data_IF_840561352548
#
_entry.id   IF_840561352548
#
_cell.length_a   1.000
_cell.length_b   1.000
_cell.length_c   1.000
_cell.angle_alpha   90.00
_cell.angle_beta   90.00
_cell.angle_gamma   90.00
#
_symmetry.space_group_name_H-M   'P 1'
#
loop_
_entity.id
_entity.type
_entity.pdbx_description
1 polymer ?
#
# COMPACT_ATOMS: atom_id res chain seq x y z
N UNK A 1 3.69 -22.66 -30.80
CA UNK A 1 3.75 -23.28 -29.03
C UNK A 1 3.14 -22.49 -28.61
N UNK A 2 2.10 -22.27 -28.00
CA UNK A 2 1.07 -21.41 -27.15
C UNK A 2 2.24 -21.31 -25.54
N UNK A 3 2.85 -20.40 -25.51
CA UNK A 3 3.41 -20.64 -23.82
C UNK A 3 2.91 -20.46 -22.69
N UNK A 4 1.83 -20.17 -22.75
CA UNK A 4 0.72 -20.22 -21.57
C UNK A 4 0.36 -21.77 -21.35
N UNK A 5 0.12 -22.72 -22.30
CA UNK A 5 -0.39 -24.10 -22.04
C UNK A 5 -0.07 -24.92 -20.68
N UNK A 6 1.76 -24.33 -20.42
CA UNK A 6 1.69 -25.06 -19.41
C UNK A 6 1.71 -24.65 -18.17
N UNK A 7 0.66 -23.20 -17.45
CA UNK A 7 0.17 -22.40 -16.35
C UNK A 7 -1.31 -23.80 -16.02
N UNK A 8 -1.37 -24.14 -14.75
CA UNK A 8 -2.73 -24.99 -14.86
C UNK A 8 -3.68 -23.13 -14.28
N UNK A 9 -4.93 -23.84 -14.72
CA UNK A 9 -6.03 -22.87 -14.15
C UNK A 9 -6.19 -21.82 -12.93
N UNK A 10 -6.46 -21.03 -12.54
CA UNK A 10 -6.33 -20.60 -11.51
C UNK A 10 -7.88 -21.21 -10.81
N UNK A 11 -7.82 -21.48 -9.48
CA UNK A 11 -8.81 -22.24 -8.75
C UNK A 11 -9.31 -21.46 -7.75
N UNK A 12 -8.95 -20.07 -7.89
CA UNK A 12 -9.52 -19.40 -6.60
C UNK A 12 -10.70 -18.40 -7.77
N UNK A 13 -12.04 -17.95 -6.97
CA UNK A 13 -13.04 -17.51 -7.94
C UNK A 13 -12.63 -15.94 -7.39
N UNK A 14 -11.82 -15.23 -8.59
CA UNK A 14 -11.85 -13.63 -8.63
C UNK A 14 -12.75 -13.48 -8.22
N UNK A 15 -13.67 -13.37 -9.67
CA UNK A 15 -14.99 -13.06 -10.02
C UNK A 15 -15.92 -12.01 -9.00
N UNK A 16 -16.08 -12.92 -8.00
CA UNK A 16 -16.71 -12.82 -6.65
C UNK A 16 -16.16 -12.13 -5.51
N UNK A 17 -14.69 -11.38 -5.68
CA UNK A 17 -14.17 -10.43 -5.00
C UNK A 17 -14.59 -9.42 -4.71
N UNK A 18 -14.43 -9.01 -3.32
CA UNK A 18 -15.29 -7.36 -3.08
C UNK A 18 -14.24 -6.44 -4.00
N UNK A 19 -14.45 -6.09 -5.05
CA UNK A 19 -13.06 -4.58 -5.45
C UNK A 19 -13.43 -3.28 -5.23
N UNK A 20 -14.93 -3.50 -4.49
CA UNK A 20 -15.18 -1.89 -3.68
C UNK A 20 -13.89 -1.78 -2.66
N UNK A 21 -13.76 -2.58 -2.36
CA UNK A 21 -12.11 -2.42 -1.30
C UNK A 21 -10.60 -1.48 -2.49
N UNK A 22 -10.79 -1.63 -3.06
CA UNK A 22 -9.68 -1.22 -3.97
C UNK A 22 -10.55 0.41 -5.07
N UNK A 23 -11.64 0.01 -5.43
CA UNK A 23 -12.18 1.09 -6.49
C UNK A 23 -12.68 2.09 -5.69
N UNK A 24 -13.12 2.35 -4.40
CA UNK A 24 -13.32 3.15 -3.74
C UNK A 24 -12.29 4.05 -3.49
N UNK A 25 -11.34 3.83 -2.98
CA UNK A 25 -10.16 4.76 -2.86
C UNK A 25 -9.52 4.67 -3.74
N UNK A 26 -8.76 3.97 -4.63
CA UNK A 26 -7.59 4.12 -5.89
C UNK A 26 -8.66 4.62 -6.92
N UNK A 27 -8.69 5.97 -7.41
CA UNK A 27 -9.11 6.28 -8.17
C UNK A 27 -8.24 7.15 -9.14
N UNK A 28 -8.47 7.03 -10.34
CA UNK A 28 -7.85 8.01 -11.16
C UNK A 28 -8.36 9.49 -11.36
N UNK A 29 -7.66 10.56 -12.73
CA UNK A 29 -6.28 10.27 -12.78
C UNK A 29 -5.46 10.24 -12.19
N UNK A 30 -5.30 10.65 -11.18
CA UNK A 30 -4.34 11.35 -10.36
C UNK A 30 -3.88 9.51 -9.09
N UNK A 31 -3.53 8.86 -9.84
CA UNK A 31 -3.19 8.00 -8.70
C UNK A 31 -2.26 7.60 -7.83
N UNK A 32 -1.91 7.38 -6.64
CA UNK A 32 -1.41 7.95 -5.64
C UNK A 32 -0.88 6.14 -4.69
N UNK A 33 0.11 6.35 -4.26
CA UNK A 33 0.50 4.71 -3.84
C UNK A 33 -0.24 4.60 -2.33
N UNK A 34 -0.07 5.89 -1.52
CA UNK A 34 -1.39 5.60 -0.46
C UNK A 34 -2.33 5.00 -0.25
N UNK A 35 -3.39 5.50 -1.49
CA UNK A 35 -4.23 5.19 -1.66
C UNK A 35 -4.59 3.90 -2.57
N UNK A 36 -3.56 3.62 -3.27
CA UNK A 36 -3.84 2.46 -4.39
C UNK A 36 -3.04 1.14 -3.23
N UNK A 37 -1.86 0.83 -2.89
CA UNK A 37 -1.36 0.14 -2.40
C UNK A 37 -1.55 -0.62 -1.07
N UNK A 38 -2.34 0.16 -0.10
CA UNK A 38 -3.30 -0.22 0.97
C UNK A 38 -4.49 -1.29 0.66
N UNK A 39 -5.18 -1.20 -0.29
CA UNK A 39 -6.61 -1.51 -1.08
C UNK A 39 -5.87 -2.64 -1.69
N UNK A 40 -4.96 -2.34 -2.34
CA UNK A 40 -4.39 -3.74 -3.31
C UNK A 40 -4.28 -5.13 -2.39
N UNK A 41 -3.37 -4.20 -1.48
CA UNK A 41 -2.81 -5.79 -0.22
C UNK A 41 -3.86 -6.49 0.46
N UNK A 42 -4.68 -5.66 0.97
CA UNK A 42 -6.28 -6.25 1.50
C UNK A 42 -7.16 -7.17 0.66
N UNK A 43 -7.06 -6.81 -0.70
CA UNK A 43 -7.57 -7.81 -1.58
C UNK A 43 -6.41 -9.61 -1.93
N UNK A 44 -4.69 -8.65 -1.97
CA UNK A 44 -3.97 -10.00 -2.73
C UNK A 44 -3.95 -10.27 -1.31
N UNK A 45 -3.37 -9.86 0.20
CA UNK A 45 -3.01 -10.95 0.95
C UNK A 45 -3.88 -11.96 1.53
N UNK A 46 -4.91 -12.18 1.30
CA UNK A 46 -5.54 -13.28 1.53
C UNK A 46 -5.33 -14.16 0.84
N UNK A 47 -5.19 -14.40 -0.55
CA UNK A 47 -4.96 -15.33 -1.15
C UNK A 47 -3.30 -15.07 -2.14
N UNK A 48 -2.60 -14.50 -1.43
CA UNK A 48 -0.92 -14.53 -1.62
C UNK A 48 -0.21 -15.84 -2.51
N UNK A 49 -0.72 -17.02 -1.59
CA UNK A 49 0.14 -17.99 -1.99
C UNK A 49 -0.14 -18.78 -3.19
N UNK A 50 -1.55 -18.61 -3.72
CA UNK A 50 -2.25 -18.74 -5.13
C UNK A 50 -1.87 -17.31 -6.30
N UNK A 51 -1.52 -16.59 -5.35
CA UNK A 51 -1.31 -15.66 -6.39
C UNK A 51 0.68 -15.14 -6.57
N UNK A 52 1.11 -15.86 -5.74
CA UNK A 52 2.79 -16.08 -5.96
C UNK A 52 3.22 -17.55 -6.70
N UNK A 53 1.88 -18.27 -7.00
CA UNK A 53 2.45 -19.41 -7.61
C UNK A 53 2.66 -19.32 -8.97
N UNK A 54 3.62 -19.39 -9.68
CA UNK A 54 4.04 -19.79 -10.80
C UNK A 54 4.01 -20.53 -11.83
N UNK A 55 3.18 -21.59 -11.56
CA UNK A 55 2.55 -22.63 -12.30
C UNK A 55 1.23 -22.60 -12.57
N UNK A 56 0.51 -21.23 -12.12
CA UNK A 56 -0.48 -21.12 -12.36
C UNK A 56 -1.32 -19.98 -12.86
N UNK A 57 -2.25 -19.60 -13.63
CA UNK A 57 -2.69 -18.39 -14.56
C UNK A 57 -3.50 -17.37 -13.12
N UNK A 58 -3.14 -17.52 -12.21
CA UNK A 58 -3.87 -16.48 -11.28
C UNK A 58 -3.24 -15.40 -10.97
N UNK A 59 -1.54 -14.99 -11.08
CA UNK A 59 -1.47 -13.44 -11.46
C UNK A 59 -2.07 -13.06 -12.33
N UNK A 60 -2.15 -13.39 -13.27
CA UNK A 60 -2.90 -12.77 -14.68
C UNK A 60 -4.76 -12.76 -14.76
N UNK A 61 -4.98 -14.00 -14.21
CA UNK A 61 -6.57 -13.97 -14.07
C UNK A 61 -7.18 -12.50 -12.66
N UNK A 62 -6.34 -12.40 -11.53
CA UNK A 62 -6.17 -11.29 -10.36
C UNK A 62 -5.81 -10.39 -11.30
N UNK A 63 -5.07 -9.72 -11.93
CA UNK A 63 -5.18 -8.36 -12.49
C UNK A 63 -5.84 -8.55 -13.53
N UNK A 64 -6.61 -9.23 -14.10
CA UNK A 64 -7.34 -8.73 -15.21
C UNK A 64 -8.62 -9.03 -14.40
N UNK A 65 -9.10 -9.17 -13.33
CA UNK A 65 -10.74 -8.82 -12.77
C UNK A 65 -10.66 -7.30 -12.28
N UNK A 66 -9.11 -7.07 -11.33
CA UNK A 66 -8.87 -5.97 -11.01
C UNK A 66 -9.05 -4.69 -12.11
N UNK A 67 -8.57 -4.86 -12.98
CA UNK A 67 -8.08 -4.07 -13.93
C UNK A 67 -9.85 -3.70 -14.76
N UNK A 68 -10.70 -4.69 -14.86
CA UNK A 68 -11.47 -4.60 -15.39
C UNK A 68 -12.49 -4.11 -14.42
N UNK A 69 -12.58 -4.54 -13.16
CA UNK A 69 -13.53 -3.46 -12.25
C UNK A 69 -13.59 -2.24 -11.91
N UNK A 70 -12.09 -1.95 -11.72
CA UNK A 70 -11.40 -0.85 -11.38
C UNK A 70 -11.25 0.22 -13.01
N UNK A 71 -11.12 -0.24 -13.66
CA UNK A 71 -10.98 0.19 -15.27
C UNK A 71 -8.87 0.70 -14.91
N UNK A 72 -8.26 0.20 -14.45
CA UNK A 72 -6.89 0.33 -14.41
C UNK A 72 -6.33 0.08 -15.55
N UNK A 73 -5.12 1.26 -15.71
CA UNK A 73 -4.15 0.97 -16.46
C UNK A 73 -3.31 -0.28 -16.42
N UNK A 74 -2.91 -0.79 -17.90
CA UNK A 74 -1.93 -1.79 -17.28
C UNK A 74 -0.50 -1.78 -16.97
N UNK A 75 -0.05 -2.49 -15.51
CA UNK A 75 1.05 -1.88 -15.24
C UNK A 75 0.98 -0.78 -14.04
N UNK A 76 -0.09 -0.48 -13.96
CA UNK A 76 -0.07 0.88 -12.69
C UNK A 76 -0.13 0.57 -11.66
N UNK A 77 -0.15 -0.70 -10.64
CA UNK A 77 0.24 -1.37 -9.81
C UNK A 77 1.42 -1.78 -9.45
N UNK A 78 2.54 -2.43 -10.67
CA UNK A 78 3.54 -2.60 -10.64
C UNK A 78 4.52 -1.51 -10.86
N UNK A 79 4.03 -0.54 -11.00
CA UNK A 79 4.78 1.15 -11.36
C UNK A 79 4.62 1.54 -9.66
N UNK A 80 3.80 1.33 -9.44
CA UNK A 80 2.64 2.48 -8.33
C UNK A 80 3.51 1.84 -6.88
N UNK A 81 3.28 0.47 -6.54
CA UNK A 81 2.90 -0.38 -5.27
C UNK A 81 4.53 -1.06 -5.44
N UNK A 82 5.63 -0.45 -4.89
CA UNK A 82 6.57 -1.39 -4.86
C UNK A 82 7.58 -0.70 -3.59
N UNK A 83 7.49 -1.99 -2.72
CA UNK A 83 7.79 -1.79 -1.51
C UNK A 83 9.49 -2.34 -0.92
N UNK A 84 9.85 -3.41 -1.86
CA UNK A 84 11.46 -3.49 -1.97
C UNK A 84 11.59 -4.70 -3.24
N UNK A 85 12.71 -5.59 -3.15
CA UNK A 85 12.68 -6.56 -4.04
C UNK A 85 11.83 -7.61 -3.99
N UNK A 86 11.15 -8.50 -3.12
CA UNK A 86 10.06 -9.16 -3.12
C UNK A 86 8.92 -8.59 -3.43
N UNK A 87 9.01 -7.48 -3.54
CA UNK A 87 6.88 -7.19 -4.00
C UNK A 87 6.15 -6.09 -3.24
N UNK A 88 5.46 -6.91 -2.52
CA UNK A 88 4.66 -6.28 -1.86
C UNK A 88 4.46 -7.02 -0.15
N UNK A 89 4.76 -7.02 0.83
CA UNK A 89 5.09 -6.85 2.02
C UNK A 89 3.60 -7.71 2.50
N UNK A 90 2.67 -8.74 2.88
CA UNK A 90 1.53 -8.91 3.08
C UNK A 90 1.36 -9.07 4.96
N UNK A 91 3.15 -8.88 5.78
CA UNK A 91 2.92 -8.73 7.08
C UNK A 91 2.27 -8.15 7.86
N UNK A 92 1.92 -6.98 6.81
CA UNK A 92 2.06 -5.59 7.98
C UNK A 92 -0.08 -5.79 7.94
N UNK A 93 -1.01 -6.45 7.02
CA UNK A 93 -1.99 -6.47 6.69
C UNK A 93 -2.68 -7.82 7.64
N UNK A 94 -2.17 -8.72 8.19
CA UNK A 94 -2.38 -9.83 8.19
C UNK A 94 -2.35 -9.67 9.76
N UNK A 95 -1.67 -8.85 10.53
CA UNK A 95 -1.42 -8.36 11.77
C UNK A 95 -1.80 -7.54 12.47
N UNK A 96 -3.29 -6.71 12.08
CA UNK A 96 -3.70 -5.71 12.60
C UNK A 96 -5.23 -5.39 11.91
N UNK A 97 -6.20 -5.09 12.88
CA UNK A 97 -7.38 -4.56 12.19
C UNK A 97 -7.48 -3.08 11.83
N UNK A 98 -7.58 -1.91 11.30
CA UNK A 98 -7.06 -1.38 10.52
C UNK A 98 -6.64 0.25 11.65
N UNK A 99 -5.33 0.21 11.90
CA UNK A 99 -4.79 1.40 12.34
C UNK A 99 -5.13 2.49 11.43
N UNK A 100 -5.70 3.81 11.73
CA UNK A 100 -5.52 4.94 10.91
C UNK A 100 -4.51 5.58 10.16
N UNK A 101 -3.82 5.53 9.30
CA UNK A 101 -2.64 6.15 9.09
C UNK A 101 -3.07 7.50 8.70
N UNK A 102 -3.36 8.45 10.15
CA UNK A 102 -2.64 9.64 9.65
C UNK A 102 -1.60 10.29 9.50
N UNK A 103 -1.35 11.05 8.43
CA UNK A 103 -0.20 11.29 7.61
C UNK A 103 -0.33 12.44 8.47
N UNK A 104 0.93 12.60 9.17
CA UNK A 104 1.92 13.78 9.51
C UNK A 104 3.22 13.42 9.58
N UNK A 105 4.16 14.01 8.89
CA UNK A 105 5.47 14.03 9.49
C UNK A 105 5.98 15.70 8.55
N UNK A 106 7.03 16.38 9.09
CA UNK A 106 7.51 16.03 10.95
C UNK A 106 7.68 18.04 11.31
N UNK A 107 7.41 17.76 12.71
CA UNK A 107 8.04 19.11 13.23
C UNK A 107 8.44 18.83 14.19
N UNK A 108 10.26 18.52 13.94
CA UNK A 108 11.25 18.86 14.81
C UNK A 108 10.55 20.08 15.90
N UNK A 109 10.45 20.00 17.14
CA UNK A 109 10.45 20.58 18.07
C UNK A 109 11.21 20.66 19.02
N UNK A 110 12.46 20.73 18.64
CA UNK A 110 13.56 20.90 19.61
C UNK A 110 13.80 22.47 19.72
N UNK A 111 13.17 23.44 20.15
CA UNK A 111 13.65 24.79 20.94
C UNK A 111 13.14 25.10 21.60
N UNK A 112 13.28 25.66 23.04
CA UNK A 112 12.96 25.79 24.44
C UNK A 112 13.25 25.22 25.61
N UNK A 113 14.30 25.56 26.89
CA UNK A 113 14.20 26.53 27.16
C UNK A 113 15.90 26.58 27.73
N UNK A 114 16.63 27.97 27.18
CA UNK A 114 17.63 28.51 28.16
C UNK A 114 17.54 30.34 27.60
N UNK A 115 16.67 30.92 28.75
CA UNK A 115 16.96 32.19 28.62
C UNK A 115 16.62 32.41 30.26
N UNK A 116 16.65 32.22 31.43
CA UNK A 116 16.16 32.28 32.34
C UNK A 116 17.35 33.21 34.07
N UNK A 117 17.99 33.10 33.04
CA UNK A 117 20.18 33.57 34.09
C UNK A 117 20.35 35.28 33.71
N UNK A 118 19.61 35.92 33.15
CA UNK A 118 20.34 37.37 32.68
C UNK A 118 19.65 38.20 33.34
N UNK A 119 18.60 38.69 34.19
CA UNK A 119 17.77 39.67 34.63
C UNK A 119 18.26 39.63 36.10
N UNK A 120 19.17 39.19 37.18
CA UNK A 120 19.20 39.43 38.38
C UNK A 120 20.71 39.79 38.79
N UNK A 121 21.07 40.28 37.20
CA UNK A 121 22.95 40.92 37.37
C UNK A 121 22.50 42.27 37.18
N UNK A 122 21.91 42.39 37.00
CA UNK A 122 21.27 43.98 36.43
C UNK A 122 20.87 45.34 37.75
N UNK A 123 20.05 44.24 38.91
CA UNK A 123 19.88 44.57 40.19
C UNK A 123 21.12 44.92 41.17
N UNK A 124 21.99 44.29 41.22
CA UNK A 124 23.24 44.51 41.79
C UNK A 124 24.18 45.39 41.39
N UNK A 125 24.16 45.83 40.47
CA UNK A 125 25.15 47.40 40.40
C UNK A 125 24.43 48.83 40.43
N UNK A 126 23.60 49.14 41.17
CA UNK A 126 23.16 50.77 41.31
C UNK A 126 22.86 51.17 42.77
#
# INVERSE_FOLDING_TARGET
MCPFCEHAACTVDFEHMNYTVITSQCKGPNYSADRCCVPLKQLLCPVHEQFNDRTTTCPETFFSYVNLYGRYPPGLFASLCREGEEGLDCSTILADPPEQHNGARPASRLIMLFSGLALLAIFNMS
#
